data_IF_026160183280
#
_entry.id   IF_026160183280
#
_cell.length_a   1.000
_cell.length_b   1.000
_cell.length_c   1.000
_cell.angle_alpha   90.00
_cell.angle_beta   90.00
_cell.angle_gamma   90.00
#
_symmetry.space_group_name_H-M   'P 1'
#
loop_
_entity.id
_entity.type
_entity.pdbx_description
1 polymer ?
#
# COMPACT_ATOMS: atom_id res chain seq x y z
N UNK A 1 15.34 -6.21 -2.77
CA UNK A 1 16.32 -5.83 -1.76
C UNK A 1 16.40 -6.56 -0.24
N UNK A 2 15.46 -6.11 0.25
CA UNK A 2 15.55 -6.67 1.44
C UNK A 2 15.44 -8.13 1.66
N UNK A 3 14.13 -8.58 1.12
CA UNK A 3 13.62 -10.26 1.27
C UNK A 3 14.95 -11.08 0.59
N UNK A 4 15.59 -10.78 -0.37
CA UNK A 4 16.61 -11.56 -0.96
C UNK A 4 18.23 -11.13 -1.30
N UNK A 5 18.25 -10.43 0.22
CA UNK A 5 19.39 -9.65 0.72
C UNK A 5 20.51 -9.44 -0.72
N UNK A 6 19.93 -8.40 -1.56
CA UNK A 6 20.73 -8.18 -3.16
C UNK A 6 21.58 -6.51 -2.38
N UNK A 7 20.79 -5.74 -1.70
CA UNK A 7 21.57 -4.81 -1.33
C UNK A 7 21.53 -3.56 -2.29
N UNK A 8 21.09 -3.62 -3.12
CA UNK A 8 21.67 -2.78 -4.55
C UNK A 8 20.66 -1.21 -4.03
N UNK A 9 20.09 -0.89 -3.37
CA UNK A 9 19.30 0.58 -2.73
C UNK A 9 19.47 0.85 -1.31
N UNK A 10 20.39 1.83 -1.67
CA UNK A 10 20.91 2.99 0.19
C UNK A 10 19.63 2.63 1.01
N UNK A 11 19.72 2.30 2.14
CA UNK A 11 18.56 2.49 3.12
C UNK A 11 17.90 3.71 3.34
N UNK A 12 18.84 5.14 2.33
CA UNK A 12 18.58 6.21 3.15
C UNK A 12 17.09 6.03 1.65
N UNK A 13 17.10 5.95 0.87
CA UNK A 13 16.40 5.63 -0.42
C UNK A 13 14.48 5.17 0.26
N UNK A 14 14.83 4.29 1.41
CA UNK A 14 13.53 3.93 1.28
C UNK A 14 12.71 4.83 2.36
N UNK A 15 13.48 5.67 3.48
CA UNK A 15 13.10 6.60 4.30
C UNK A 15 12.68 7.47 3.82
N UNK A 16 13.24 8.09 2.90
CA UNK A 16 12.87 9.37 2.17
C UNK A 16 11.59 9.16 1.15
N UNK A 17 11.68 7.90 0.45
CA UNK A 17 10.13 7.19 0.18
C UNK A 17 9.03 7.05 0.78
N UNK A 18 9.44 6.50 1.85
CA UNK A 18 7.97 6.21 2.89
C UNK A 18 7.53 7.78 3.56
N UNK A 19 8.76 8.48 3.88
CA UNK A 19 8.11 10.50 3.95
C UNK A 19 7.59 10.99 2.87
N UNK A 20 7.68 10.64 1.64
CA UNK A 20 7.59 10.96 0.36
C UNK A 20 5.74 10.60 0.71
N UNK A 21 6.01 9.15 0.46
CA UNK A 21 4.41 8.73 0.35
C UNK A 21 2.76 9.16 1.36
N UNK A 22 3.98 9.03 2.58
CA UNK A 22 3.02 9.83 3.83
C UNK A 22 2.75 11.17 3.76
N UNK A 23 3.49 11.78 2.94
CA UNK A 23 3.15 13.11 2.75
C UNK A 23 2.09 13.31 1.55
N UNK A 24 1.77 12.49 0.55
CA UNK A 24 0.56 12.34 -0.37
C UNK A 24 -0.38 11.25 0.36
N UNK A 25 -1.18 11.39 1.38
CA UNK A 25 -2.02 10.37 1.32
C UNK A 25 -3.41 11.11 1.10
N UNK A 26 -4.16 10.35 0.37
CA UNK A 26 -5.43 10.52 0.51
C UNK A 26 -6.47 9.94 1.67
N UNK A 27 -7.61 10.29 1.91
CA UNK A 27 -8.79 9.41 2.85
C UNK A 27 -8.31 8.23 2.70
N UNK A 28 -8.00 7.31 1.62
CA UNK A 28 -8.21 5.78 1.24
C UNK A 28 -6.95 5.50 0.95
N UNK A 29 -5.87 6.07 1.26
CA UNK A 29 -4.62 5.74 0.66
C UNK A 29 -3.43 6.86 -0.36
N UNK A 30 -2.07 6.41 -0.71
CA UNK A 30 -1.52 7.09 -1.89
C UNK A 30 -2.14 6.89 -2.58
N UNK A 31 -2.21 7.84 -3.90
CA UNK A 31 -2.44 7.41 -4.64
C UNK A 31 -0.96 7.13 -5.96
N UNK A 32 -1.10 6.38 -7.16
CA UNK A 32 -0.33 5.49 -7.44
C UNK A 32 0.43 6.29 -8.80
N UNK A 33 -0.61 7.33 -9.11
CA UNK A 33 -0.06 7.84 -10.66
C UNK A 33 -0.24 9.24 -10.00
N UNK A 34 0.59 10.58 -11.15
CA UNK A 34 0.41 11.66 -11.08
C UNK A 34 -0.70 12.77 -11.63
N UNK A 35 -1.70 11.64 -12.01
CA UNK A 35 -2.48 12.52 -12.89
C UNK A 35 -3.97 12.12 -12.90
N UNK A 36 -3.71 10.94 -11.50
CA UNK A 36 -5.36 9.83 -11.09
C UNK A 36 -4.60 9.71 -9.93
N UNK A 37 -6.17 10.16 -8.52
CA UNK A 37 -6.04 9.49 -7.42
C UNK A 37 -6.14 8.18 -7.12
N UNK A 38 -6.39 7.00 -8.17
CA UNK A 38 -6.28 5.74 -7.69
C UNK A 38 -5.25 5.45 -6.88
N UNK A 39 -5.27 3.70 -6.59
CA UNK A 39 -4.45 3.50 -6.21
C UNK A 39 -4.75 1.82 -6.40
N UNK A 40 -3.28 0.89 -5.73
CA UNK A 40 -3.75 -0.33 -5.23
C UNK A 40 -3.24 -1.02 -4.08
N UNK A 41 -4.21 -2.01 -3.65
CA UNK A 41 -3.83 -2.50 -2.35
C UNK A 41 -2.42 -3.16 -1.90
N UNK A 42 -2.20 -3.79 -3.18
CA UNK A 42 -0.81 -4.94 -2.59
C UNK A 42 0.31 -3.43 -2.62
N UNK A 43 0.37 -2.67 -3.81
CA UNK A 43 1.25 -1.65 -4.02
C UNK A 43 1.27 -0.72 -2.45
N UNK A 44 0.46 -0.64 -1.69
CA UNK A 44 0.25 -0.19 -0.53
C UNK A 44 0.84 -0.53 0.34
N UNK A 45 0.41 -1.90 0.44
CA UNK A 45 1.15 -2.72 1.38
C UNK A 45 2.76 -3.38 1.35
N UNK A 46 2.68 -3.10 0.14
CA UNK A 46 4.60 -3.34 -0.15
C UNK A 46 5.23 -2.37 -0.33
N UNK A 47 4.62 -0.94 -0.19
CA UNK A 47 5.52 0.03 -0.12
C UNK A 47 5.30 0.18 1.51
N UNK A 48 4.70 0.11 2.47
CA UNK A 48 4.29 0.00 3.76
C UNK A 48 5.32 -1.27 4.13
N UNK A 49 5.39 -1.82 3.66
CA UNK A 49 6.21 -2.80 4.32
C UNK A 49 8.02 -2.36 4.66
N UNK A 50 8.18 -1.13 3.39
CA UNK A 50 9.69 -1.21 3.53
C UNK A 50 10.11 0.08 4.99
N UNK A 51 8.64 0.37 5.68
CA UNK A 51 8.82 0.61 6.86
C UNK A 51 9.86 0.38 7.77
N UNK A 52 10.40 1.71 8.33
CA UNK A 52 11.20 0.88 9.43
C UNK A 52 10.79 0.85 11.24
N UNK A 53 9.61 1.43 11.48
CA UNK A 53 8.81 1.56 12.28
C UNK A 53 7.29 1.24 12.53
N UNK A 54 6.55 0.96 13.58
CA UNK A 54 5.18 0.44 13.33
C UNK A 54 3.98 1.68 13.18
N UNK A 55 4.45 2.66 12.81
CA UNK A 55 3.82 4.26 13.01
C UNK A 55 3.42 4.29 11.94
N UNK A 56 4.60 4.22 10.81
CA UNK A 56 4.69 4.78 9.38
C UNK A 56 3.91 3.77 8.51
N UNK A 57 4.01 2.64 8.99
CA UNK A 57 3.68 1.15 8.40
C UNK A 57 1.95 1.51 8.74
N UNK A 58 1.73 1.97 9.75
CA UNK A 58 -0.07 2.03 9.93
C UNK A 58 -0.47 3.11 9.47
N UNK A 59 0.16 3.91 9.05
CA UNK A 59 0.14 5.46 8.37
C UNK A 59 -0.35 5.10 7.05
N UNK A 60 0.14 3.78 6.01
CA UNK A 60 -0.29 3.46 5.14
C UNK A 60 -2.00 2.31 5.30
N UNK A 61 -1.66 1.56 6.33
CA UNK A 61 -2.64 0.52 6.44
C UNK A 61 -4.00 0.93 6.32
N UNK A 62 -3.95 1.99 7.59
CA UNK A 62 -5.29 2.23 8.31
C UNK A 62 -6.08 3.11 6.86
N UNK A 63 -5.73 3.86 5.89
CA UNK A 63 -6.67 4.20 5.36
C UNK A 63 -6.73 2.85 3.70
N UNK A 64 -5.84 2.37 3.99
CA UNK A 64 -6.92 0.68 3.10
C UNK A 64 -8.06 0.24 4.56
N UNK A 65 -8.03 0.11 5.56
CA UNK A 65 -8.60 -0.06 6.76
C UNK A 65 -10.21 0.46 6.16
N UNK A 66 -9.72 1.58 5.93
CA UNK A 66 -10.82 2.82 6.19
C UNK A 66 -11.75 2.68 4.74
N UNK A 67 -11.09 2.42 3.61
CA UNK A 67 -11.78 2.07 2.74
C UNK A 67 -12.49 0.61 2.55
N UNK A 68 -11.82 -0.57 3.18
CA UNK A 68 -12.66 -1.38 3.05
C UNK A 68 -13.66 -1.34 3.84
N UNK A 69 -14.10 -0.67 4.92
CA UNK A 69 -14.91 -0.81 6.02
C UNK A 69 -15.75 0.59 5.41
N UNK A 70 -15.59 1.46 4.43
CA UNK A 70 -16.68 2.47 4.13
C UNK A 70 -17.13 2.56 2.63
N UNK A 71 -16.37 1.81 1.88
CA UNK A 71 -16.50 1.77 -0.18
C UNK A 71 -17.91 1.72 0.24
N UNK A 72 -18.36 2.63 -1.30
CA UNK A 72 -19.84 2.87 -1.65
C UNK A 72 -19.87 1.28 -2.31
N UNK A 73 -18.68 0.31 -3.04
CA UNK A 73 -18.77 -0.31 -3.88
C UNK A 73 -19.15 -1.43 -3.16
N UNK A 74 -20.10 -2.37 -3.92
CA UNK A 74 -20.60 -3.21 -3.41
C UNK A 74 -19.91 -4.66 -4.36
N UNK A 75 -18.57 -4.64 -4.47
CA UNK A 75 -18.25 -6.18 -5.34
C UNK A 75 -17.24 -6.56 -4.16
N UNK A 76 -17.04 -7.82 -4.49
CA UNK A 76 -16.02 -8.43 -3.90
C UNK A 76 -14.63 -7.61 -3.73
N UNK A 77 -13.41 -8.09 -2.88
CA UNK A 77 -12.52 -6.85 -2.22
C UNK A 77 -11.34 -6.57 -3.78
N UNK A 78 -11.86 -5.33 -4.15
CA UNK A 78 -10.66 -4.75 -5.23
C UNK A 78 -10.02 -4.31 -4.97
N UNK A 79 -8.45 -4.57 -5.66
CA UNK A 79 -7.63 -3.78 -5.93
C UNK A 79 -7.11 -2.65 -6.37
N UNK A 80 -8.27 -2.30 -6.85
CA UNK A 80 -7.74 -1.12 -8.01
C UNK A 80 -9.02 -0.31 -7.72
N UNK A 81 -9.03 1.14 -6.64
CA UNK A 81 -9.93 1.67 -6.28
C UNK A 81 -9.27 3.26 -6.14
N UNK A 82 -10.21 4.50 -6.20
CA UNK A 82 -9.99 5.86 -5.90
C UNK A 82 -10.00 6.04 -4.68
N UNK A 83 -8.64 6.88 -4.25
CA UNK A 83 -8.24 7.39 -3.20
C UNK A 83 -8.91 8.01 -2.23
N UNK A 84 -10.03 9.04 -3.10
CA UNK A 84 -10.71 9.78 -2.24
C UNK A 84 -11.53 9.68 -2.42
N UNK A 85 -12.23 8.59 -3.22
CA UNK A 85 -14.10 8.77 -3.54
C UNK A 85 -14.10 7.34 -2.60
N UNK A 86 -13.19 6.09 -2.71
CA UNK A 86 -13.23 4.86 -2.06
C UNK A 86 -14.29 4.02 -3.20
N UNK A 87 -14.29 4.51 -4.42
CA UNK A 87 -15.42 3.89 -5.72
C UNK A 87 -14.03 3.29 -6.07
N UNK A 88 -14.17 1.80 -6.49
CA UNK A 88 -13.71 0.56 -7.45
C UNK A 88 -13.38 1.12 -8.60
N UNK A 89 -12.77 1.00 -9.25
CA UNK A 89 -11.97 1.40 -10.64
C UNK A 89 -12.19 0.07 -11.71
N UNK A 90 -11.57 -0.70 -11.04
CA UNK A 90 -11.07 -1.99 -11.93
C UNK A 90 -10.90 -2.82 -11.13
N UNK A 91 -10.51 -3.82 -11.45
CA UNK A 91 -10.27 -5.59 -10.80
C UNK A 91 -11.22 -5.91 -9.09
N UNK A 92 -11.26 -6.59 -9.28
CA UNK A 92 -11.68 -7.45 -8.47
C UNK A 92 -11.31 -9.20 -8.10
N UNK A 93 -11.27 -9.65 -6.65
CA UNK A 93 -11.06 -11.07 -6.43
C UNK A 93 -10.07 -11.85 -7.25
N UNK A 94 -8.91 -10.91 -6.96
CA UNK A 94 -7.88 -11.42 -7.83
C UNK A 94 -6.43 -11.59 -6.46
N UNK A 95 -5.33 -12.58 -7.51
CA UNK A 95 -4.42 -13.47 -6.17
C UNK A 95 -3.41 -12.61 -6.42
N UNK A 96 -3.76 -11.06 -6.62
CA UNK A 96 -2.39 -10.45 -6.27
C UNK A 96 -2.87 -9.73 -5.18
N UNK A 97 -3.62 -9.70 -4.33
CA UNK A 97 -4.16 -9.58 -3.08
C UNK A 97 -3.20 -9.74 -2.18
N UNK A 98 -3.13 -11.51 -2.27
CA UNK A 98 -1.68 -12.13 -1.66
C UNK A 98 -1.06 -11.21 -1.38
N UNK A 99 -0.38 -10.10 -2.15
CA UNK A 99 0.81 -8.85 -1.53
C UNK A 99 0.19 -8.33 -0.19
N UNK A 100 -1.02 -8.52 0.37
CA UNK A 100 -1.21 -7.78 1.79
C UNK A 100 0.17 -8.54 2.77
N UNK A 101 -0.02 -9.47 2.40
CA UNK A 101 1.27 -10.77 3.19
C UNK A 101 2.18 -10.64 3.45
N UNK A 102 2.71 -9.28 2.28
CA UNK A 102 4.46 -8.83 2.47
C UNK A 102 5.01 -8.93 3.58
N UNK A 103 4.53 -8.17 4.62
CA UNK A 103 5.27 -7.63 5.69
C UNK A 103 5.29 -9.06 6.50
N UNK A 104 4.57 -9.65 6.58
CA UNK A 104 4.78 -11.01 7.02
C UNK A 104 5.87 -11.65 6.76
N UNK A 105 6.29 -11.66 5.06
CA UNK A 105 7.02 -12.31 4.14
C UNK A 105 8.63 -11.78 4.79
N UNK A 106 8.77 -10.25 5.29
CA UNK A 106 9.45 -9.51 5.11
C UNK A 106 10.08 -9.93 6.66
N UNK A 107 9.61 -10.52 7.48
CA UNK A 107 9.96 -10.33 8.94
C UNK A 107 10.09 -11.70 9.32
N UNK A 108 9.52 -12.73 8.39
CA UNK A 108 9.75 -14.36 8.46
C UNK A 108 11.33 -14.36 7.90
N UNK A 109 11.55 -13.57 7.68
CA UNK A 109 13.05 -13.64 6.09
C UNK A 109 14.35 -13.69 7.35
N UNK A 110 15.03 -14.76 7.81
CA UNK A 110 15.91 -14.70 8.13
C UNK A 110 17.03 -14.42 7.57
#
# INVERSE_FOLDING_TARGET
>A
DSIFHIDIFSHDIKRDEIAYYIGKMNKYGVPLDSRKTYTKTDWIFWSAAMADCREDFDAFVNPVWDFVNESPSRVPFTDWYDTVSGKQVGFQHRSVIGGLFIKLLKDKAV
#
